data_IF_794710514621
#
_entry.id   IF_794710514621
#
_cell.length_a   1.000
_cell.length_b   1.000
_cell.length_c   1.000
_cell.angle_alpha   90.00
_cell.angle_beta   90.00
_cell.angle_gamma   90.00
#
_symmetry.space_group_name_H-M   'P 1'
#
loop_
_entity.id
_entity.type
_entity.pdbx_description
1 polymer ?
#
# COMPACT_ATOMS: atom_id res chain seq x y z
N UNK A 1 -3.04 35.97 8.92
CA UNK A 1 -3.71 35.57 7.97
C UNK A 1 -2.72 34.34 7.45
N UNK A 2 -1.63 34.88 6.70
CA UNK A 2 -0.85 33.85 5.91
C UNK A 2 -1.75 33.17 4.63
N UNK A 3 -1.09 32.35 4.05
CA UNK A 3 -1.38 32.30 2.88
C UNK A 3 -2.19 31.34 2.60
N UNK A 4 -3.42 31.33 1.89
CA UNK A 4 -4.91 30.14 1.70
C UNK A 4 -4.37 29.59 -0.10
N UNK A 5 -4.68 28.26 -0.20
CA UNK A 5 -4.83 27.93 -1.22
C UNK A 5 -6.08 27.34 -1.54
N UNK A 6 -7.05 27.70 -2.26
CA UNK A 6 -8.48 27.26 -2.82
C UNK A 6 -8.56 26.44 -3.85
N UNK A 7 -8.80 25.40 -3.46
CA UNK A 7 -8.75 23.58 -3.93
C UNK A 7 -10.28 23.46 -4.24
N UNK A 8 -10.60 23.00 -5.77
CA UNK A 8 -11.74 22.72 -5.77
C UNK A 8 -11.73 21.42 -5.52
N UNK A 9 -13.22 20.65 -4.79
CA UNK A 9 -13.59 19.56 -4.66
C UNK A 9 -13.41 18.05 -4.89
N UNK A 10 -13.29 18.39 -6.69
CA UNK A 10 -13.05 17.51 -7.22
C UNK A 10 -11.39 17.12 -7.22
N UNK A 11 -10.79 18.24 -6.97
CA UNK A 11 -9.52 17.96 -7.00
C UNK A 11 -8.47 17.08 -5.59
N UNK A 12 -9.15 17.68 -4.91
CA UNK A 12 -8.85 17.32 -3.25
C UNK A 12 -8.08 16.38 -3.26
N UNK A 13 -8.51 14.91 -3.90
CA UNK A 13 -8.39 13.56 -3.50
C UNK A 13 -6.72 12.93 -4.67
N UNK A 14 -6.38 14.25 -5.25
CA UNK A 14 -5.52 13.93 -6.68
C UNK A 14 -3.82 14.62 -6.39
N UNK A 15 -4.44 15.94 -5.65
CA UNK A 15 -3.39 16.67 -4.74
C UNK A 15 -2.23 15.81 -4.03
N UNK A 16 -0.93 15.58 -4.07
CA UNK A 16 0.07 15.06 -3.41
C UNK A 16 -0.03 16.07 -1.94
N UNK A 17 -0.25 15.01 -0.50
CA UNK A 17 -0.03 16.16 0.57
C UNK A 17 1.64 16.86 0.53
N UNK A 18 2.15 16.25 -0.03
CA UNK A 18 3.89 17.16 0.44
C UNK A 18 4.20 18.54 -0.49
N UNK A 19 3.02 18.92 -1.75
CA UNK A 19 3.17 19.93 -2.64
C UNK A 19 2.27 20.83 -1.45
N UNK A 20 1.51 20.70 -0.48
CA UNK A 20 1.18 21.94 0.72
C UNK A 20 2.27 21.87 1.50
N UNK A 21 3.53 21.26 2.08
CA UNK A 21 4.16 21.75 3.22
C UNK A 21 5.20 22.73 2.39
N UNK A 22 5.31 23.11 0.88
CA UNK A 22 6.27 24.21 0.15
C UNK A 22 6.34 25.34 1.00
N UNK A 23 4.91 25.55 1.00
CA UNK A 23 4.28 27.23 1.43
C UNK A 23 4.85 27.97 0.11
N UNK A 24 4.97 29.01 -0.31
CA UNK A 24 5.36 30.10 -1.27
C UNK A 24 7.47 30.42 -1.04
N UNK A 25 7.82 30.38 -2.07
CA UNK A 25 9.37 30.36 -2.30
C UNK A 25 10.03 31.63 -1.17
N UNK A 26 8.92 32.73 -1.05
CA UNK A 26 9.46 33.87 -0.65
C UNK A 26 9.64 33.46 1.20
N UNK A 27 8.55 32.59 1.60
CA UNK A 27 8.64 32.60 2.89
C UNK A 27 8.99 31.33 3.45
N UNK A 28 10.10 30.37 2.47
CA UNK A 28 10.05 29.32 2.95
C UNK A 28 11.45 29.25 4.30
N UNK A 29 12.66 30.23 3.86
CA UNK A 29 13.63 30.34 4.75
C UNK A 29 12.89 30.92 6.01
N UNK A 30 11.85 31.51 6.17
CA UNK A 30 11.66 31.78 7.48
C UNK A 30 10.88 30.60 7.90
N UNK A 31 10.13 29.87 7.37
CA UNK A 31 9.15 28.75 7.66
C UNK A 31 10.46 27.86 8.16
N UNK A 32 11.45 27.49 7.20
CA UNK A 32 12.24 26.25 7.87
C UNK A 32 12.92 26.80 9.10
N UNK A 33 13.56 28.38 9.16
CA UNK A 33 14.11 28.64 10.71
C UNK A 33 12.87 28.15 11.65
N UNK A 34 11.55 28.17 11.86
CA UNK A 34 10.91 28.15 12.88
C UNK A 34 10.71 26.46 13.01
N UNK A 35 10.59 26.03 11.76
CA UNK A 35 10.61 24.43 12.14
C UNK A 35 11.85 24.25 12.77
N UNK A 36 13.12 24.45 12.28
CA UNK A 36 14.30 24.38 13.28
C UNK A 36 14.24 24.63 14.86
N UNK A 37 13.57 25.48 15.42
CA UNK A 37 13.50 26.54 16.95
C UNK A 37 12.37 25.27 17.16
N UNK A 38 11.28 24.61 16.73
CA UNK A 38 10.78 23.72 16.93
C UNK A 38 11.29 22.06 17.64
N UNK A 39 12.42 21.92 17.33
CA UNK A 39 13.01 20.71 17.61
C UNK A 39 13.60 20.32 18.76
N UNK A 40 13.49 19.59 19.46
CA UNK A 40 14.03 19.35 20.51
C UNK A 40 15.62 20.16 21.17
N UNK A 41 15.75 20.08 22.89
CA UNK A 41 16.65 20.84 22.65
C UNK A 41 18.00 20.32 22.36
N UNK A 42 18.04 18.83 22.21
CA UNK A 42 19.21 18.21 22.12
C UNK A 42 19.86 18.17 20.50
N UNK A 43 18.73 18.61 20.00
CA UNK A 43 18.83 18.81 18.12
C UNK A 43 18.79 19.73 17.97
N UNK A 44 18.34 20.88 18.53
CA UNK A 44 18.53 22.26 17.97
C UNK A 44 19.75 23.08 18.38
N UNK A 45 20.44 22.67 19.32
CA UNK A 45 21.89 22.89 19.81
C UNK A 45 22.36 22.91 18.88
N UNK A 46 22.82 21.81 18.00
CA UNK A 46 23.53 21.70 16.84
C UNK A 46 22.97 22.72 15.43
N UNK A 47 22.09 23.27 15.58
CA UNK A 47 21.82 23.80 14.40
C UNK A 47 21.63 25.74 14.57
N UNK A 48 22.49 25.85 15.35
CA UNK A 48 22.36 27.32 16.00
C UNK A 48 23.74 28.05 15.02
N UNK A 49 22.98 29.59 14.32
CA UNK A 49 22.16 29.74 14.39
C UNK A 49 20.57 29.63 13.74
N UNK A 50 19.59 29.34 13.76
CA UNK A 50 18.79 28.64 13.26
C UNK A 50 18.58 29.44 11.53
N UNK A 51 18.47 30.77 11.33
CA UNK A 51 18.39 31.36 10.47
C UNK A 51 19.47 31.16 9.40
N UNK A 52 20.52 30.97 9.78
CA UNK A 52 21.96 30.69 8.81
C UNK A 52 21.53 29.49 8.30
N UNK A 53 21.50 28.35 9.27
CA UNK A 53 20.95 26.86 8.85
C UNK A 53 19.93 27.12 7.93
N UNK A 54 18.70 27.59 8.29
CA UNK A 54 17.93 27.72 7.26
C UNK A 54 18.13 28.16 6.07
N UNK A 55 18.56 28.73 6.03
CA UNK A 55 18.94 29.46 4.57
C UNK A 55 20.25 28.88 4.07
N UNK A 56 21.14 28.35 4.37
CA UNK A 56 21.93 27.22 3.58
C UNK A 56 21.36 26.26 3.44
N UNK A 57 20.44 25.79 3.90
CA UNK A 57 19.57 24.22 3.57
C UNK A 57 18.49 24.59 2.49
N UNK A 58 18.24 26.08 2.96
CA UNK A 58 17.24 26.09 1.38
C UNK A 58 18.01 26.40 0.18
N UNK A 59 18.70 27.38 0.03
CA UNK A 59 19.87 26.80 -1.12
C UNK A 59 20.21 26.02 -1.83
N UNK A 60 20.40 24.64 -1.09
CA UNK A 60 20.31 23.36 -1.52
C UNK A 60 19.42 22.82 -2.54
N UNK A 61 18.34 23.32 -1.82
CA UNK A 61 16.72 22.91 -2.68
C UNK A 61 16.56 23.29 -3.78
N UNK A 62 16.04 22.25 -4.78
CA UNK A 62 15.38 22.83 -6.00
C UNK A 62 13.97 22.67 -5.94
N UNK A 63 13.67 23.63 -5.38
CA UNK A 63 12.02 23.80 -4.73
C UNK A 63 10.87 23.23 -5.97
N UNK A 64 11.51 23.66 -7.20
CA UNK A 64 10.09 23.52 -8.24
C UNK A 64 10.50 21.43 -8.71
N UNK A 65 11.77 21.34 -8.57
CA UNK A 65 11.84 20.07 -8.57
C UNK A 65 11.11 19.19 -7.76
N UNK A 66 11.23 19.62 -6.22
CA UNK A 66 10.80 18.64 -5.35
C UNK A 66 9.39 19.00 -5.47
N UNK A 67 8.60 20.08 -5.79
CA UNK A 67 6.97 19.98 -6.07
C UNK A 67 6.76 19.38 -6.92
N UNK A 68 7.25 19.57 -8.57
CA UNK A 68 6.68 18.24 -9.33
C UNK A 68 7.18 17.13 -9.11
N UNK A 69 8.01 16.90 -8.16
CA UNK A 69 8.34 15.33 -7.84
C UNK A 69 7.89 14.46 -6.49
N UNK A 70 6.35 15.81 -5.87
CA UNK A 70 5.48 15.62 -4.54
C UNK A 70 6.38 15.23 -3.73
N UNK A 71 8.24 15.64 -3.57
CA UNK A 71 9.03 15.44 -2.59
C UNK A 71 7.98 16.27 -1.43
N UNK A 72 8.46 15.66 -0.13
CA UNK A 72 7.89 16.49 1.47
C UNK A 72 8.93 17.23 1.94
N UNK A 73 8.61 18.33 2.31
CA UNK A 73 10.18 19.38 2.84
C UNK A 73 11.09 18.59 4.24
N UNK A 74 9.31 17.75 4.69
CA UNK A 74 10.60 17.70 5.52
C UNK A 74 11.08 16.45 5.79
N UNK A 75 11.30 15.34 4.19
CA UNK A 75 11.93 14.53 4.34
C UNK A 75 13.38 14.85 4.07
N UNK A 76 13.03 16.23 2.73
CA UNK A 76 14.26 16.94 2.22
C UNK A 76 14.83 17.28 2.90
N UNK A 77 14.20 18.19 4.35
CA UNK A 77 14.98 19.15 5.13
C UNK A 77 15.82 18.16 6.20
N UNK A 78 15.22 16.76 6.63
CA UNK A 78 15.91 15.77 7.41
C UNK A 78 17.24 15.29 7.16
N UNK A 79 16.95 14.85 5.25
CA UNK A 79 18.52 14.50 4.97
C UNK A 79 19.22 15.68 4.79
N UNK A 80 18.85 16.55 4.79
CA UNK A 80 20.06 17.73 4.80
C UNK A 80 20.67 18.28 5.81
N UNK A 81 20.05 18.05 7.00
CA UNK A 81 20.23 18.45 8.43
C UNK A 81 21.02 16.83 8.48
N UNK A 82 20.98 15.84 8.36
CA UNK A 82 21.63 14.59 8.73
C UNK A 82 23.26 14.82 8.07
N UNK A 83 23.20 14.81 6.80
CA UNK A 83 24.05 15.45 5.99
C UNK A 83 25.43 16.38 6.23
N UNK A 84 24.72 17.90 6.80
CA UNK A 84 25.88 18.72 6.83
C UNK A 84 26.22 19.16 8.21
N UNK A 85 25.10 18.31 9.26
CA UNK A 85 25.12 18.83 10.10
C UNK A 85 24.90 17.47 11.49
N UNK A 86 25.14 16.28 10.63
CA UNK A 86 24.75 14.87 11.58
C UNK A 86 23.84 14.78 12.63
N UNK A 87 22.67 15.89 12.29
CA UNK A 87 21.79 15.05 13.27
C UNK A 87 20.68 14.90 12.89
N UNK A 88 20.05 13.43 13.32
CA UNK A 88 18.98 12.47 12.82
C UNK A 88 17.71 13.00 13.29
N UNK A 89 16.63 13.73 12.87
CA UNK A 89 15.28 14.01 12.89
C UNK A 89 14.38 13.34 12.17
N UNK A 90 13.35 12.65 12.58
CA UNK A 90 12.25 11.37 12.27
C UNK A 90 11.30 12.75 11.39
N UNK A 91 11.21 12.70 10.05
CA UNK A 91 10.23 13.84 9.78
C UNK A 91 8.62 13.50 9.68
N UNK A 92 8.48 12.19 10.15
CA UNK A 92 7.10 12.07 10.52
C UNK A 92 6.75 12.78 11.74
N UNK A 93 7.33 12.62 13.09
CA UNK A 93 7.61 13.18 14.28
C UNK A 93 7.58 14.68 14.33
N UNK A 94 8.57 15.34 13.16
CA UNK A 94 8.75 16.40 13.06
C UNK A 94 7.12 16.94 12.53
N UNK A 95 6.83 16.34 11.31
CA UNK A 95 5.49 17.11 10.82
C UNK A 95 4.48 17.31 11.62
N UNK A 96 4.02 16.63 12.52
CA UNK A 96 3.19 16.06 13.23
C UNK A 96 3.33 17.80 14.29
N UNK A 97 4.65 17.93 14.93
CA UNK A 97 4.86 18.76 15.96
C UNK A 97 4.88 20.10 15.02
N UNK A 98 5.05 20.33 14.13
CA UNK A 98 4.86 21.57 13.02
C UNK A 98 3.13 21.97 12.97
N UNK A 99 2.29 20.98 12.87
CA UNK A 99 0.81 20.69 12.51
C UNK A 99 0.19 21.45 13.94
N UNK A 100 1.10 20.55 14.98
CA UNK A 100 0.80 21.15 16.34
C UNK A 100 1.02 22.66 16.96
N UNK A 101 2.43 23.22 16.71
CA UNK A 101 3.22 24.04 17.09
C UNK A 101 3.75 25.29 16.23
N UNK A 102 3.83 25.20 15.12
CA UNK A 102 4.03 25.93 13.90
C UNK A 102 2.71 27.24 14.38
N UNK A 103 3.62 28.62 13.99
CA UNK A 103 2.57 29.85 14.26
C UNK A 103 2.03 28.93 13.06
N UNK A 104 0.36 29.89 12.60
CA UNK A 104 -0.37 29.66 11.71
C UNK A 104 0.18 30.69 10.54
N UNK A 105 0.64 31.37 10.46
CA UNK A 105 1.40 32.33 9.43
C UNK A 105 2.20 31.46 8.35
N UNK A 106 2.72 30.41 8.96
CA UNK A 106 3.91 29.65 8.08
C UNK A 106 3.30 28.04 7.78
N UNK A 107 2.07 27.88 8.35
CA UNK A 107 0.60 27.08 7.58
C UNK A 107 0.04 27.02 6.67
N UNK A 108 -0.12 26.67 5.48
CA UNK A 108 -0.84 27.12 4.57
C UNK A 108 -2.43 26.46 4.90
N UNK A 109 -3.05 27.74 4.47
CA UNK A 109 -4.37 27.71 5.13
C UNK A 109 -5.25 26.70 3.61
N UNK A 110 -6.07 26.21 3.68
CA UNK A 110 -7.06 25.51 2.55
C UNK A 110 -8.27 25.58 2.93
N UNK A 111 -8.73 26.17 1.74
CA UNK A 111 -10.26 26.43 1.93
C UNK A 111 -10.72 25.57 0.15
N UNK A 112 -11.73 24.21 0.43
CA UNK A 112 -12.06 23.42 -0.22
C UNK A 112 -13.81 24.19 -0.61
N UNK A 113 -13.62 24.52 -2.05
CA UNK A 113 -14.95 24.92 -2.79
C UNK A 113 -15.44 23.92 -3.63
N UNK A 114 -17.07 24.60 -3.86
CA UNK A 114 -17.91 23.67 -5.22
C UNK A 114 -17.48 24.22 -6.28
N UNK A 115 -18.07 23.80 -7.38
CA UNK A 115 -17.41 24.40 -8.77
C UNK A 115 -18.56 25.88 -8.83
N UNK A 116 -19.07 26.15 -8.12
CA UNK A 116 -19.73 27.75 -7.56
C UNK A 116 -19.00 28.57 -6.62
N UNK A 117 -17.88 27.98 -6.32
CA UNK A 117 -16.81 28.91 -5.62
C UNK A 117 -17.42 29.21 -4.02
N UNK A 118 -18.28 27.92 -4.12
CA UNK A 118 -18.84 28.16 -2.42
C UNK A 118 -18.12 27.18 -1.36
N UNK A 119 -17.63 27.80 -0.54
CA UNK A 119 -16.69 27.13 0.41
C UNK A 119 -17.74 25.60 1.32
N UNK A 120 -17.09 24.18 1.52
CA UNK A 120 -17.42 23.09 1.43
C UNK A 120 -16.81 23.44 3.47
N UNK A 121 -15.64 22.96 3.13
CA UNK A 121 -14.61 23.07 4.70
C UNK A 121 -13.39 23.82 4.22
N UNK A 122 -12.75 24.02 5.53
CA UNK A 122 -11.48 24.59 5.63
C UNK A 122 -10.34 23.89 6.50
N UNK A 123 -9.58 24.30 6.37
CA UNK A 123 -8.28 23.77 7.68
C UNK A 123 -6.89 23.88 7.38
N UNK A 124 -6.41 23.97 8.10
CA UNK A 124 -4.68 23.85 7.88
C UNK A 124 -3.95 22.24 8.03
N UNK A 125 -4.36 21.04 7.88
CA UNK A 125 -3.65 19.10 7.64
C UNK A 125 -4.88 18.94 6.60
N UNK A 126 -4.25 19.46 5.35
CA UNK A 126 -4.71 18.69 4.15
C UNK A 126 -4.91 17.07 4.09
N UNK A 127 -3.95 16.35 5.03
CA UNK A 127 -4.61 14.32 5.60
C UNK A 127 -6.06 14.67 5.98
N UNK A 128 -6.47 15.54 6.91
CA UNK A 128 -7.46 15.35 7.56
C UNK A 128 -8.86 15.77 7.38
N UNK A 129 -8.55 17.10 5.75
CA UNK A 129 -9.56 17.56 5.05
C UNK A 129 -9.56 16.77 3.74
N UNK A 130 -8.68 15.91 3.13
CA UNK A 130 -8.65 14.79 1.99
C UNK A 130 -9.51 13.64 2.92
N UNK A 131 -9.21 12.81 4.20
CA UNK A 131 -10.76 12.53 4.56
C UNK A 131 -11.37 12.64 4.98
N UNK A 132 -11.57 13.76 5.50
CA UNK A 132 -13.15 14.30 5.55
C UNK A 132 -13.61 14.40 4.48
N UNK A 133 -13.41 15.11 3.00
CA UNK A 133 -14.36 15.68 1.97
C UNK A 133 -14.36 14.00 1.54
N UNK A 134 -13.38 13.22 1.34
CA UNK A 134 -13.67 11.76 0.74
C UNK A 134 -14.93 10.88 1.52
N UNK A 135 -14.48 10.91 2.94
CA UNK A 135 -16.00 10.32 3.77
C UNK A 135 -17.04 10.86 3.30
N UNK A 136 -17.40 12.18 3.07
CA UNK A 136 -18.21 12.63 3.10
C UNK A 136 -18.95 12.54 1.19
N UNK A 137 -18.15 12.65 0.35
CA UNK A 137 -18.45 12.05 -0.90
C UNK A 137 -18.55 10.57 -1.17
N UNK A 138 -17.87 9.59 -0.44
CA UNK A 138 -18.17 8.45 -0.08
C UNK A 138 -19.33 8.05 0.76
N UNK A 139 -19.97 8.57 1.06
CA UNK A 139 -21.36 8.87 2.17
C UNK A 139 -22.73 9.66 1.19
N UNK A 140 -22.40 10.57 0.42
CA UNK A 140 -22.93 11.11 -0.63
C UNK A 140 -23.11 10.01 -1.89
N UNK A 141 -22.45 9.70 -2.00
CA UNK A 141 -21.88 8.35 -3.83
C UNK A 141 -22.94 7.30 -3.06
N UNK A 142 -23.08 6.97 -1.95
CA UNK A 142 -23.64 5.61 -1.23
C UNK A 142 -24.93 6.12 -1.94
N UNK A 143 -25.36 7.29 -0.87
CA UNK A 143 -26.95 7.55 -0.97
C UNK A 143 -27.46 7.50 -2.59
N UNK A 144 -26.73 7.97 -3.33
CA UNK A 144 -26.55 8.11 -5.04
C UNK A 144 -27.42 6.75 -5.68
N UNK A 145 -28.78 6.60 -5.37
CA UNK A 145 -29.43 5.12 -6.22
C UNK A 145 -29.17 5.93 -7.56
N UNK A 146 -28.20 5.46 -8.61
CA UNK A 146 -28.03 6.12 -10.21
C UNK A 146 -28.96 4.82 -10.62
N UNK A 147 -29.94 5.11 -11.52
CA UNK A 147 -30.66 4.24 -12.45
C UNK A 147 -29.62 3.21 -13.23
N UNK A 148 -28.19 3.59 -13.32
CA UNK A 148 -27.64 2.96 -14.24
C UNK A 148 -26.59 2.51 -13.62
N UNK A 149 -26.52 2.23 -12.20
CA UNK A 149 -25.83 1.01 -11.38
C UNK A 149 -26.73 -0.65 -11.29
N UNK A 150 -26.20 -1.45 -12.28
CA UNK A 150 -26.43 -2.99 -11.95
C UNK A 150 -26.55 -3.16 -11.10
N UNK A 151 -28.26 -3.49 -10.15
CA UNK A 151 -28.23 -3.93 -8.92
C UNK A 151 -28.69 -5.38 -9.34
N UNK A 152 -27.59 -5.79 -8.47
CA UNK A 152 -27.43 -7.55 -8.30
C UNK A 152 -26.03 -8.03 -8.39
N UNK A 153 -25.88 -9.34 -7.77
CA UNK A 153 -25.05 -10.18 -8.12
C UNK A 153 -24.11 -10.20 -9.89
N UNK A 154 -23.22 -9.56 -10.04
CA UNK A 154 -22.34 -9.80 -11.18
C UNK A 154 -21.86 -11.36 -11.26
N UNK A 155 -22.06 -11.57 -11.97
CA UNK A 155 -20.96 -12.82 -12.62
C UNK A 155 -20.79 -12.71 -14.01
N UNK A 156 -20.92 -12.31 -14.53
CA UNK A 156 -20.93 -11.64 -16.26
C UNK A 156 -20.51 -10.02 -16.15
N UNK A 157 -19.54 -9.48 -17.21
CA UNK A 157 -19.34 -8.53 -17.30
C UNK A 157 -20.87 -7.93 -18.14
N UNK A 158 -21.56 -6.92 -17.77
CA UNK A 158 -22.78 -6.53 -18.10
C UNK A 158 -22.76 -5.31 -17.76
N UNK A 159 -21.99 -4.59 -17.29
CA UNK A 159 -22.20 -3.17 -16.57
C UNK A 159 -21.57 -2.36 -17.33
N UNK A 160 -20.69 -2.47 -18.60
CA UNK A 160 -20.44 -1.53 -19.58
C UNK A 160 -19.13 -1.32 -19.38
N UNK A 161 -18.73 -0.38 -19.83
CA UNK A 161 -17.17 0.54 -19.83
C UNK A 161 -16.65 1.19 -18.34
N UNK A 162 -15.67 0.12 -17.55
CA UNK A 162 -15.05 0.88 -16.68
C UNK A 162 -14.02 2.29 -16.91
N UNK A 163 -15.10 3.00 -17.22
CA UNK A 163 -13.96 4.31 -18.11
C UNK A 163 -12.87 5.07 -16.96
N UNK A 164 -12.09 4.94 -17.51
CA UNK A 164 -10.87 5.57 -17.10
C UNK A 164 -10.70 7.51 -16.82
N UNK A 165 -12.18 7.86 -17.16
CA UNK A 165 -12.73 9.37 -17.34
C UNK A 165 -13.84 9.29 -16.02
N UNK A 166 -13.41 9.88 -14.85
CA UNK A 166 -14.49 10.20 -13.80
C UNK A 166 -15.93 10.37 -14.43
N UNK A 167 -16.82 10.10 -14.04
CA UNK A 167 -18.28 10.38 -14.22
C UNK A 167 -18.71 10.88 -13.45
N UNK A 168 -19.85 12.09 -13.61
CA UNK A 168 -20.96 12.38 -12.26
C UNK A 168 -21.22 11.51 -11.36
N UNK A 169 -21.43 12.15 -10.17
CA UNK A 169 -22.06 10.67 -9.30
C UNK A 169 -23.89 10.89 -9.79
N UNK A 170 -24.26 11.96 -9.91
CA UNK A 170 -25.72 11.86 -10.44
C UNK A 170 -25.57 12.91 -11.88
N UNK A 171 -27.20 13.05 -12.66
CA UNK A 171 -26.96 13.84 -13.52
C UNK A 171 -26.93 15.47 -13.58
N UNK A 172 -27.26 15.97 -11.91
CA UNK A 172 -26.69 17.02 -11.79
C UNK A 172 -25.82 16.92 -10.36
N UNK A 173 -24.83 16.30 -10.25
CA UNK A 173 -23.67 16.33 -9.14
C UNK A 173 -22.99 16.59 -9.81
N UNK A 174 -22.11 17.84 -9.06
CA UNK A 174 -20.59 18.18 -9.56
C UNK A 174 -18.97 17.03 -8.74
N UNK A 175 -19.98 16.31 -8.06
CA UNK A 175 -19.24 14.70 -7.77
C UNK A 175 -18.32 13.95 -9.41
N UNK A 176 -17.56 13.93 -9.36
CA UNK A 176 -16.72 12.63 -10.30
C UNK A 176 -16.40 11.79 -9.42
N UNK A 177 -16.86 10.79 -9.92
CA UNK A 177 -16.81 9.27 -8.96
C UNK A 177 -16.33 8.00 -10.32
N UNK A 178 -15.48 7.61 -10.11
CA UNK A 178 -15.06 6.01 -10.36
C UNK A 178 -15.75 4.91 -10.29
N UNK A 179 -16.18 4.55 -11.65
CA UNK A 179 -16.84 2.78 -11.23
C UNK A 179 -15.53 1.69 -11.19
N UNK A 180 -16.09 1.09 -10.04
CA UNK A 180 -15.13 -0.06 -9.47
C UNK A 180 -16.16 -1.49 -9.51
N UNK A 181 -15.67 -2.38 -9.47
CA UNK A 181 -15.49 -3.70 -9.22
C UNK A 181 -15.53 -4.10 -7.41
N UNK A 182 -16.59 -4.12 -6.78
CA UNK A 182 -16.39 -4.19 -5.67
C UNK A 182 -17.13 -6.04 -5.12
N UNK A 183 -16.39 -6.13 -4.01
CA UNK A 183 -16.84 -7.54 -3.63
C UNK A 183 -17.92 -6.96 -2.01
N UNK A 184 -19.04 -7.19 -2.37
CA UNK A 184 -20.02 -6.90 -1.50
C UNK A 184 -20.97 -8.51 -0.67
N UNK A 185 -20.18 -8.71 0.74
CA UNK A 185 -20.62 -10.10 1.04
C UNK A 185 -19.79 -11.55 0.11
N UNK A 186 -20.77 -12.06 -0.66
CA UNK A 186 -20.31 -13.11 -1.41
C UNK A 186 -20.53 -12.69 -2.83
N UNK A 187 -20.71 -11.43 -3.33
CA UNK A 187 -21.55 -11.10 -4.66
C UNK A 187 -20.47 -9.77 -4.80
N UNK A 188 -20.14 -9.91 -6.40
CA UNK A 188 -19.72 -9.01 -6.94
C UNK A 188 -20.88 -7.93 -7.19
N UNK A 189 -20.52 -6.75 -7.12
CA UNK A 189 -21.18 -5.39 -7.38
C UNK A 189 -20.39 -4.16 -7.95
N UNK A 190 -21.35 -3.52 -8.71
CA UNK A 190 -20.76 -1.88 -9.22
C UNK A 190 -20.32 -1.22 -8.09
N UNK A 191 -19.49 -0.64 -7.70
CA UNK A 191 -19.65 0.61 -6.91
C UNK A 191 -18.81 1.89 -7.13
N UNK A 192 -18.92 2.92 -6.58
CA UNK A 192 -18.45 3.87 -7.00
C UNK A 192 -17.31 4.46 -6.01
N UNK A 193 -16.19 4.99 -6.78
CA UNK A 193 -15.06 5.41 -5.40
C UNK A 193 -14.75 6.93 -6.05
N UNK A 194 -14.28 7.52 -4.83
CA UNK A 194 -13.84 9.10 -5.08
C UNK A 194 -12.97 9.30 -5.49
N UNK A 195 -11.77 8.28 -6.18
CA UNK A 195 -10.31 8.36 -6.88
C UNK A 195 -10.19 7.13 -8.00
N UNK A 196 -9.93 7.38 -9.19
CA UNK A 196 -9.41 6.28 -9.78
C UNK A 196 -8.65 5.60 -9.33
N UNK A 197 -7.27 5.81 -8.93
CA UNK A 197 -6.56 4.92 -8.03
C UNK A 197 -7.30 3.93 -7.21
N UNK A 198 -8.38 4.48 -6.38
CA UNK A 198 -9.34 3.41 -5.07
C UNK A 198 -9.85 2.80 -6.49
N UNK A 199 -10.92 3.03 -7.59
CA UNK A 199 -11.34 1.97 -8.10
C UNK A 199 -10.57 1.40 -8.73
N UNK A 200 -9.10 1.61 -9.20
CA UNK A 200 -8.73 0.53 -9.90
C UNK A 200 -7.89 -0.28 -9.34
N UNK A 201 -7.76 -0.27 -7.42
CA UNK A 201 -6.98 -0.93 -6.88
C UNK A 201 -8.17 -1.96 -6.33
N UNK A 202 -9.61 -1.35 -6.25
CA UNK A 202 -10.81 -2.23 -5.85
C UNK A 202 -11.22 -3.57 -7.34
N UNK A 203 -11.15 -2.52 -8.35
CA UNK A 203 -11.40 -3.69 -9.61
C UNK A 203 -10.09 -4.45 -9.69
N UNK A 204 -9.02 -4.25 -9.68
CA UNK A 204 -7.70 -4.73 -10.05
C UNK A 204 -7.77 -6.58 -8.66
N UNK A 205 -8.19 -6.27 -7.44
CA UNK A 205 -8.39 -7.50 -6.20
C UNK A 205 -9.88 -8.07 -6.69
N UNK A 206 -10.60 -7.96 -7.19
CA UNK A 206 -12.10 -8.34 -7.68
C UNK A 206 -12.20 -9.17 -9.13
N UNK A 207 -11.56 -8.65 -9.75
CA UNK A 207 -11.24 -9.06 -11.73
C UNK A 207 -11.14 -10.34 -11.75
N UNK A 208 -10.00 -11.00 -11.03
CA UNK A 208 -9.92 -12.53 -10.61
C UNK A 208 -11.26 -13.16 -10.27
N UNK A 209 -12.21 -12.62 -9.14
CA UNK A 209 -13.55 -13.53 -9.12
C UNK A 209 -14.43 -13.36 -10.10
N UNK A 210 -14.42 -12.15 -10.98
CA UNK A 210 -15.28 -11.70 -12.33
C UNK A 210 -14.50 -13.12 -13.50
N UNK A 211 -13.66 -13.48 -13.39
CA UNK A 211 -13.01 -14.61 -14.33
C UNK A 211 -13.31 -15.72 -14.07
N UNK A 212 -13.37 -16.12 -12.60
CA UNK A 212 -13.54 -17.45 -11.93
C UNK A 212 -15.37 -17.88 -12.50
N UNK A 213 -16.51 -16.66 -12.98
CA UNK A 213 -17.38 -17.36 -13.32
C UNK A 213 -17.17 -17.48 -14.63
N UNK A 214 -16.48 -16.44 -15.82
CA UNK A 214 -16.14 -16.59 -17.05
C UNK A 214 -15.48 -18.23 -17.27
N UNK A 215 -14.82 -19.22 -16.21
CA UNK A 215 -14.30 -20.24 -16.21
C UNK A 215 -14.41 -21.45 -15.08
N UNK A 216 -16.17 -21.47 -15.49
CA UNK A 216 -16.46 -22.48 -14.54
C UNK A 216 -16.55 -23.63 -14.22
N UNK A 217 -16.13 -24.51 -16.17
CA UNK A 217 -15.70 -26.05 -15.49
C UNK A 217 -14.17 -26.07 -15.22
N UNK A 218 -13.12 -25.10 -15.03
CA UNK A 218 -11.81 -24.95 -14.82
C UNK A 218 -12.36 -24.91 -13.31
N UNK A 219 -12.52 -23.94 -12.88
CA UNK A 219 -12.73 -23.57 -11.87
C UNK A 219 -13.16 -24.77 -10.79
N UNK A 220 -14.42 -25.57 -11.37
CA UNK A 220 -14.98 -26.50 -10.85
C UNK A 220 -14.09 -27.66 -10.63
N UNK A 221 -13.48 -27.57 -11.30
CA UNK A 221 -12.57 -28.82 -11.54
C UNK A 221 -11.05 -28.83 -10.22
N UNK A 222 -10.28 -27.41 -10.72
CA UNK A 222 -9.96 -26.70 -9.58
C UNK A 222 -9.86 -27.36 -8.23
N UNK A 223 -11.23 -26.88 -8.04
CA UNK A 223 -11.77 -26.80 -6.19
C UNK A 223 -11.59 -28.42 -6.00
N UNK A 224 -11.76 -29.05 -6.81
CA UNK A 224 -11.86 -30.62 -6.62
C UNK A 224 -10.51 -31.57 -6.34
N UNK A 225 -9.43 -30.49 -7.36
CA UNK A 225 -7.83 -31.31 -7.29
C UNK A 225 -6.90 -30.84 -6.81
N UNK A 226 -6.93 -29.29 -6.45
CA UNK A 226 -6.16 -28.09 -5.72
C UNK A 226 -6.41 -29.09 -4.25
N UNK A 227 -4.97 -29.15 -3.10
CA UNK A 227 -4.97 -29.61 -2.05
C UNK A 227 -5.66 -30.96 -1.64
N UNK A 228 -5.50 -32.25 -2.50
CA UNK A 228 -6.12 -33.19 -2.47
C UNK A 228 -5.36 -34.02 -1.27
N UNK A 229 -4.25 -33.59 -1.16
CA UNK A 229 -3.83 -34.28 0.32
C UNK A 229 -3.65 -33.97 1.18
N UNK A 230 -4.89 -33.80 1.97
CA UNK A 230 -4.89 -33.05 3.56
C UNK A 230 -3.96 -32.86 4.63
N UNK A 231 -2.99 -34.53 4.53
CA UNK A 231 -1.88 -34.31 5.30
C UNK A 231 -0.81 -32.83 5.39
N UNK A 232 -0.29 -32.76 3.47
CA UNK A 232 0.67 -31.40 3.46
C UNK A 232 0.42 -30.10 3.78
N UNK A 233 -1.38 -29.95 3.75
CA UNK A 233 -1.76 -28.67 4.42
C UNK A 233 -2.18 -28.47 6.16
N UNK A 234 -1.85 -29.59 6.58
CA UNK A 234 -2.00 -30.00 7.81
C UNK A 234 -1.36 -28.61 8.63
N UNK A 235 -0.30 -27.81 8.22
CA UNK A 235 -0.04 -26.66 8.96
C UNK A 235 -0.64 -25.51 9.08
N UNK A 236 -0.99 -25.38 7.72
CA UNK A 236 -2.74 -24.39 7.26
C UNK A 236 -3.85 -24.22 8.34
N UNK A 237 -3.68 -25.47 8.88
CA UNK A 237 -5.26 -25.36 9.88
C UNK A 237 -5.46 -24.50 10.85
N UNK A 238 -4.37 -24.28 11.59
CA UNK A 238 -4.08 -23.09 12.72
C UNK A 238 -4.38 -21.68 12.38
N UNK A 239 -3.83 -21.65 10.66
CA UNK A 239 -4.32 -20.11 9.75
C UNK A 239 -5.12 -19.49 9.20
N UNK A 240 -6.20 -21.12 8.45
CA UNK A 240 -7.16 -20.26 7.58
C UNK A 240 -8.21 -21.63 7.57
N UNK A 241 -8.98 -21.41 6.91
CA UNK A 241 -10.17 -22.38 6.20
C UNK A 241 -8.99 -23.14 4.49
N UNK A 242 -9.12 -24.05 4.61
CA UNK A 242 -8.95 -25.03 3.45
C UNK A 242 -9.58 -24.32 1.87
N UNK A 243 -10.88 -24.15 2.09
CA UNK A 243 -11.88 -23.98 0.96
C UNK A 243 -11.04 -21.93 0.75
N UNK A 244 -10.60 -21.79 1.72
CA UNK A 244 -10.07 -20.13 1.12
C UNK A 244 -8.83 -19.83 0.72
N UNK A 245 -8.24 -21.26 0.95
CA UNK A 245 -6.34 -21.40 0.55
C UNK A 245 -7.04 -21.94 -0.75
N UNK A 246 -7.81 -22.28 -1.08
CA UNK A 246 -8.06 -23.28 -2.44
C UNK A 246 -8.70 -22.15 -3.69
N UNK A 247 -9.53 -20.66 -3.10
CA UNK A 247 -9.98 -19.94 -3.60
C UNK A 247 -8.71 -18.98 -3.70
N UNK A 248 -8.15 -18.36 -2.83
CA UNK A 248 -6.76 -17.85 -3.09
C UNK A 248 -5.73 -18.26 -4.13
N UNK A 249 -5.72 -19.66 -4.11
CA UNK A 249 -4.45 -19.75 -5.33
C UNK A 249 -5.22 -20.20 -6.69
N UNK A 250 -6.87 -20.22 -6.77
CA UNK A 250 -7.08 -20.57 -7.91
C UNK A 250 -7.11 -19.06 -8.26
N UNK A 251 -7.36 -17.56 -7.50
CA UNK A 251 -7.15 -16.49 -8.06
C UNK A 251 -6.19 -16.24 -8.41
N UNK A 252 -5.14 -16.65 -7.71
CA UNK A 252 -3.64 -16.27 -8.08
C UNK A 252 -3.36 -16.33 -9.47
N UNK A 253 -3.64 -17.89 -9.53
CA UNK A 253 -3.13 -18.48 -10.90
C UNK A 253 -4.39 -17.42 -11.55
N UNK A 254 -5.34 -17.61 -11.88
CA UNK A 254 -5.99 -16.41 -12.78
C UNK A 254 -5.49 -14.91 -13.32
N UNK A 255 -4.67 -14.68 -12.33
CA UNK A 255 -3.63 -13.08 -12.34
C UNK A 255 -2.54 -13.35 -13.00
N UNK A 256 -2.36 -15.00 -12.62
CA UNK A 256 -1.19 -14.99 -13.83
C UNK A 256 -1.13 -14.98 -14.76
N UNK A 257 -2.16 -15.80 -15.21
CA UNK A 257 -2.68 -16.57 -16.47
C UNK A 257 -3.71 -15.70 -17.56
N UNK A 258 -4.47 -15.01 -17.21
CA UNK A 258 -5.32 -13.88 -17.61
C UNK A 258 -5.30 -12.61 -17.70
N UNK A 259 -4.42 -12.24 -16.62
CA UNK A 259 -4.03 -11.02 -16.24
C UNK A 259 -2.34 -10.37 -16.32
N UNK A 260 -1.79 -11.38 -16.63
CA UNK A 260 -0.05 -11.30 -16.41
C UNK A 260 0.60 -10.44 -15.49
N UNK A 261 -0.21 -10.58 -14.36
CA UNK A 261 0.25 -10.01 -13.12
C UNK A 261 -0.20 -8.22 -13.22
N UNK A 262 -1.00 -7.69 -14.33
CA UNK A 262 -1.65 -6.65 -14.44
C UNK A 262 -0.46 -5.49 -15.13
N UNK A 263 0.47 -6.21 -15.55
CA UNK A 263 1.94 -5.44 -16.11
C UNK A 263 1.15 -4.40 -17.52
N UNK A 264 0.50 -5.28 -18.27
CA UNK A 264 -0.09 -4.56 -19.40
C UNK A 264 -1.42 -3.56 -19.26
N UNK A 265 -1.72 -3.02 -17.82
CA UNK A 265 -2.96 -2.60 -17.23
C UNK A 265 -4.44 -3.33 -17.08
N UNK A 266 -5.32 -2.95 -16.48
CA UNK A 266 -6.24 -4.15 -16.14
C UNK A 266 -7.44 -3.45 -17.74
N UNK A 267 -7.82 -4.72 -17.64
CA UNK A 267 -8.98 -4.42 -18.76
C UNK A 267 -10.31 -3.70 -18.41
N UNK A 268 -10.50 -2.80 -19.44
CA UNK A 268 -11.44 -1.87 -18.89
C UNK A 268 -12.59 -1.73 -19.48
N UNK A 269 -12.95 -2.65 -20.83
CA UNK A 269 -14.17 -2.82 -21.83
C UNK A 269 -14.10 -4.63 -21.55
N UNK A 270 -15.28 -5.06 -21.80
CA UNK A 270 -15.61 -6.40 -22.05
C UNK A 270 -15.15 -7.40 -23.05
N UNK A 271 -14.74 -6.91 -23.81
CA UNK A 271 -13.73 -6.82 -25.14
C UNK A 271 -12.38 -7.52 -24.70
N UNK A 272 -11.97 -6.59 -23.37
CA UNK A 272 -10.44 -6.76 -23.63
C UNK A 272 -10.76 -7.72 -22.12
N UNK A 273 -11.49 -7.77 -21.37
CA UNK A 273 -11.83 -8.57 -20.67
C UNK A 273 -11.69 -9.90 -20.89
N UNK A 274 -12.66 -10.25 -22.01
CA UNK A 274 -13.51 -11.68 -22.66
C UNK A 274 -11.38 -12.25 -23.36
N UNK A 275 -10.58 -11.58 -24.24
CA UNK A 275 -9.48 -11.56 -24.53
C UNK A 275 -8.57 -11.97 -23.63
N UNK A 276 -8.60 -11.49 -22.55
CA UNK A 276 -7.37 -11.69 -21.19
C UNK A 276 -7.78 -13.10 -20.73
N UNK A 277 -9.09 -13.30 -20.71
CA UNK A 277 -9.49 -14.42 -19.93
C UNK A 277 -9.29 -15.87 -21.04
N UNK A 278 -9.63 -15.57 -22.16
CA UNK A 278 -9.51 -16.52 -23.40
C UNK A 278 -8.03 -17.03 -23.52
N UNK A 279 -7.39 -15.95 -23.18
CA UNK A 279 -5.30 -15.85 -23.46
C UNK A 279 -5.16 -16.98 -22.41
N UNK A 280 -5.40 -16.99 -21.07
CA UNK A 280 -5.10 -17.42 -19.86
C UNK A 280 -5.84 -18.81 -19.73
N UNK A 281 -7.07 -19.35 -20.40
CA UNK A 281 -7.83 -20.15 -20.51
C UNK A 281 -6.72 -21.75 -20.78
N UNK A 282 -5.75 -21.61 -21.27
CA UNK A 282 -4.91 -23.05 -21.99
C UNK A 282 -4.27 -23.28 -20.64
N UNK A 283 -3.48 -22.16 -20.17
CA UNK A 283 -2.50 -22.35 -18.71
C UNK A 283 -2.59 -22.66 -17.13
N UNK A 284 -4.61 -22.70 -17.48
CA UNK A 284 -4.68 -22.02 -16.27
C UNK A 284 -4.67 -23.58 -14.95
N UNK A 285 -4.60 -24.80 -15.61
CA UNK A 285 -4.11 -26.02 -14.71
C UNK A 285 -2.96 -26.05 -14.54
N UNK A 286 -2.06 -25.64 -15.07
CA UNK A 286 -0.68 -26.09 -15.47
C UNK A 286 0.17 -25.10 -14.04
N UNK A 287 -0.45 -23.93 -14.51
CA UNK A 287 -0.31 -22.66 -13.01
C UNK A 287 -0.91 -22.86 -11.77
N UNK A 288 -2.19 -23.14 -11.84
CA UNK A 288 -2.43 -23.87 -10.65
C UNK A 288 -1.46 -25.25 -9.70
N UNK A 289 -1.25 -26.02 -10.56
CA UNK A 289 -0.49 -27.31 -10.06
C UNK A 289 1.00 -26.53 -9.42
N UNK A 290 1.44 -26.13 -10.37
CA UNK A 290 2.76 -25.52 -9.90
C UNK A 290 2.93 -24.40 -8.74
N UNK A 291 1.44 -23.99 -8.39
CA UNK A 291 1.43 -22.73 -7.34
C UNK A 291 1.60 -23.95 -6.22
N UNK A 292 0.55 -24.77 -6.20
CA UNK A 292 -0.07 -26.09 -5.41
C UNK A 292 1.42 -26.68 -5.13
N UNK A 293 2.15 -26.88 -6.08
CA UNK A 293 3.85 -27.29 -5.59
C UNK A 293 4.80 -26.53 -4.40
N UNK A 294 4.46 -25.20 -5.26
CA UNK A 294 5.05 -23.83 -4.53
C UNK A 294 4.44 -23.88 -2.62
N UNK A 295 3.62 -23.93 -2.87
CA UNK A 295 2.25 -23.73 -1.61
C UNK A 295 2.50 -24.75 -0.20
N UNK A 296 3.01 -26.41 -1.32
CA UNK A 296 3.25 -27.19 -0.53
C UNK A 296 4.41 -27.11 0.31
N UNK A 297 5.50 -26.53 -0.39
CA UNK A 297 6.88 -26.41 -0.08
C UNK A 297 7.24 -25.44 0.95
N UNK A 298 5.55 -24.11 0.72
CA UNK A 298 5.73 -23.40 1.98
C UNK A 298 5.18 -23.97 3.24
N UNK A 299 4.33 -24.67 3.02
CA UNK A 299 3.75 -24.82 4.20
C UNK A 299 4.51 -25.89 5.12
N UNK A 300 5.54 -27.08 4.77
CA UNK A 300 6.42 -27.96 4.93
C UNK A 300 7.29 -26.71 5.77
N UNK A 301 8.11 -26.34 5.25
CA UNK A 301 9.13 -25.16 5.51
C UNK A 301 8.75 -24.61 6.69
N UNK A 302 6.96 -23.58 6.87
CA UNK A 302 6.69 -23.39 7.61
C UNK A 302 6.29 -24.43 9.02
N UNK A 303 6.24 -25.37 8.46
CA UNK A 303 6.16 -26.84 9.57
C UNK A 303 7.08 -26.75 10.84
N UNK A 304 8.26 -27.19 9.66
CA UNK A 304 9.55 -27.18 10.39
C UNK A 304 10.40 -26.15 10.92
N UNK A 305 9.78 -25.22 10.70
CA UNK A 305 10.64 -23.74 11.53
C UNK A 305 9.50 -23.61 12.54
N UNK A 306 8.43 -23.90 12.63
CA UNK A 306 7.20 -23.62 13.90
C UNK A 306 7.70 -24.85 14.75
N UNK A 307 8.05 -26.46 14.52
CA UNK A 307 8.56 -26.65 15.47
C UNK A 307 9.71 -26.82 16.08
N UNK A 308 10.78 -25.44 15.32
CA UNK A 308 11.92 -25.44 15.81
C UNK A 308 11.82 -24.48 16.74
N UNK A 309 10.83 -23.30 16.57
CA UNK A 309 10.78 -22.18 17.33
C UNK A 309 10.00 -22.76 18.78
N UNK A 310 9.09 -23.64 18.49
CA UNK A 310 8.64 -23.87 19.71
C UNK A 310 9.66 -24.69 20.88
N UNK A 311 10.39 -25.17 20.34
CA UNK A 311 11.72 -25.96 21.03
C UNK A 311 12.74 -24.88 21.74
N UNK A 312 12.98 -23.92 20.90
CA UNK A 312 14.07 -22.93 21.06
C UNK A 312 13.05 -21.90 22.19
N UNK A 313 12.20 -21.48 22.24
CA UNK A 313 10.93 -20.75 23.10
C UNK A 313 11.57 -20.77 24.56
N UNK A 314 12.13 -22.00 24.98
CA UNK A 314 12.02 -21.85 26.58
C UNK A 314 13.71 -21.28 26.79
N UNK A 315 14.30 -20.87 25.89
CA UNK A 315 15.85 -20.91 26.16
C UNK A 315 16.17 -19.13 25.52
N UNK A 316 15.41 -18.78 24.34
CA UNK A 316 15.42 -17.77 23.41
C UNK A 316 14.28 -16.90 23.78
N UNK A 317 13.75 -16.63 24.59
CA UNK A 317 12.44 -16.07 24.61
C UNK A 317 12.26 -14.89 23.62
N UNK A 318 13.03 -14.01 23.58
CA UNK A 318 13.04 -12.75 23.55
C UNK A 318 13.51 -12.54 21.68
N UNK A 319 14.41 -13.36 21.41
CA UNK A 319 14.03 -13.63 19.92
C UNK A 319 13.34 -14.33 19.29
N UNK A 320 13.34 -15.33 19.94
CA UNK A 320 11.45 -16.14 19.61
C UNK A 320 10.30 -14.94 19.21
N UNK A 321 10.03 -14.12 19.79
CA UNK A 321 8.90 -13.28 19.73
C UNK A 321 9.67 -12.39 18.18
N UNK A 322 10.45 -12.09 18.16
CA UNK A 322 10.87 -11.46 16.57
C UNK A 322 10.65 -12.34 15.53
N UNK A 323 11.33 -13.74 15.87
CA UNK A 323 11.24 -14.82 15.06
C UNK A 323 9.10 -15.02 14.87
N UNK A 324 8.64 -15.29 15.72
CA UNK A 324 7.70 -15.96 15.72
C UNK A 324 6.45 -14.34 15.02
N UNK A 325 7.37 -12.75 15.04
CA UNK A 325 6.62 -12.20 13.88
C UNK A 325 7.02 -12.52 12.61
N UNK A 326 8.43 -12.39 12.64
CA UNK A 326 8.30 -12.45 11.04
C UNK A 326 7.88 -14.10 10.43
N UNK A 327 7.50 -14.95 11.16
CA UNK A 327 6.80 -16.05 10.48
C UNK A 327 5.65 -15.39 10.26
N UNK A 328 4.89 -15.34 11.07
CA UNK A 328 3.66 -14.34 10.89
C UNK A 328 3.18 -13.71 9.61
N UNK A 329 4.22 -12.88 9.61
CA UNK A 329 4.08 -11.83 8.05
C UNK A 329 4.39 -12.65 6.84
N UNK A 330 5.25 -13.67 6.72
CA UNK A 330 4.99 -14.61 5.73
C UNK A 330 4.49 -15.43 5.68
N UNK A 331 3.78 -15.97 6.57
CA UNK A 331 2.44 -17.26 6.87
C UNK A 331 1.60 -16.74 7.03
N UNK A 332 0.41 -15.91 6.92
CA UNK A 332 -0.95 -15.71 7.56
C UNK A 332 -1.83 -16.07 6.64
N UNK A 333 -3.34 -15.63 7.01
CA UNK A 333 -4.04 -16.33 6.13
C UNK A 333 -4.59 -15.22 4.78
N UNK A 334 -4.64 -15.64 3.32
CA UNK A 334 -4.36 -15.10 2.64
C UNK A 334 -3.08 -14.71 1.87
N UNK A 335 -1.98 -15.07 2.58
CA UNK A 335 -0.35 -15.06 2.37
C UNK A 335 -0.44 -15.15 0.82
N UNK A 336 -0.80 -16.33 0.00
CA UNK A 336 -0.71 -16.13 -1.53
C UNK A 336 -0.83 -15.05 -2.16
N UNK A 337 -2.11 -14.17 -2.01
CA UNK A 337 -2.42 -13.00 -2.56
C UNK A 337 -1.88 -12.12 -2.28
N UNK A 338 -1.23 -12.27 -1.02
CA UNK A 338 -0.62 -11.14 -0.06
C UNK A 338 0.35 -11.41 -1.07
N UNK A 339 1.74 -12.28 -0.93
CA UNK A 339 2.46 -12.46 -1.47
C UNK A 339 3.12 -11.90 -3.02
N UNK A 340 1.91 -12.73 -3.82
CA UNK A 340 1.48 -12.41 -5.21
C UNK A 340 2.51 -13.55 -5.64
N UNK A 341 2.34 -13.86 -7.47
CA UNK A 341 3.19 -15.11 -7.71
C UNK A 341 4.66 -15.28 -7.69
N UNK A 342 5.41 -13.97 -7.80
CA UNK A 342 7.00 -13.74 -7.77
C UNK A 342 7.40 -14.06 -6.72
N UNK A 343 6.84 -13.28 -5.77
CA UNK A 343 7.45 -13.12 -4.48
C UNK A 343 7.00 -14.73 -3.78
N UNK A 344 5.72 -15.11 -4.11
CA UNK A 344 5.58 -17.01 -3.52
C UNK A 344 6.35 -18.07 -3.80
N UNK A 345 7.29 -17.42 -4.82
CA UNK A 345 8.38 -18.58 -4.96
C UNK A 345 9.92 -18.44 -4.39
N UNK A 346 10.12 -17.23 -3.29
CA UNK A 346 10.89 -16.86 -2.80
C UNK A 346 10.62 -17.23 -1.60
N UNK A 347 9.52 -17.15 -0.96
CA UNK A 347 8.94 -17.89 0.45
C UNK A 347 9.63 -18.97 1.35
N UNK A 348 9.65 -20.21 0.42
CA UNK A 348 10.90 -21.28 1.10
C UNK A 348 11.91 -20.94 1.33
N UNK A 349 12.84 -20.18 0.73
CA UNK A 349 13.75 -19.23 0.93
C UNK A 349 14.19 -18.84 1.79
N UNK A 350 13.30 -17.81 2.46
CA UNK A 350 13.20 -17.02 3.62
C UNK A 350 12.36 -17.97 4.82
N UNK A 351 11.80 -19.02 5.13
CA UNK A 351 11.55 -19.75 5.61
C UNK A 351 12.94 -20.71 6.25
N UNK A 352 13.20 -20.87 5.52
CA UNK A 352 14.84 -21.61 5.43
C UNK A 352 15.86 -21.14 6.03
N UNK A 353 15.85 -19.61 5.92
CA UNK A 353 16.76 -18.39 6.45
C UNK A 353 16.43 -18.38 7.99
N UNK A 354 15.10 -18.45 8.24
CA UNK A 354 14.99 -18.22 9.53
C UNK A 354 15.06 -19.66 10.65
N UNK A 355 15.26 -21.21 9.58
CA UNK A 355 15.27 -22.33 9.69
C UNK A 355 17.10 -22.34 10.74
N UNK A 356 17.71 -21.65 9.91
CA UNK A 356 18.93 -21.56 10.02
C UNK A 356 19.49 -20.65 11.01
N UNK A 357 18.49 -19.41 11.45
CA UNK A 357 18.39 -18.21 12.29
C UNK A 357 18.62 -18.92 13.49
N UNK A 358 17.45 -19.92 13.99
CA UNK A 358 16.74 -20.89 14.81
C UNK A 358 17.95 -21.51 15.08
N UNK A 359 18.70 -22.25 14.25
CA UNK A 359 19.83 -23.47 14.64
C UNK A 359 21.44 -22.30 15.34
N UNK A 360 21.33 -21.36 14.85
CA UNK A 360 22.61 -20.36 14.89
C UNK A 360 22.30 -19.98 16.75
N UNK A 361 21.09 -19.66 17.36
CA UNK A 361 21.04 -18.73 18.53
C UNK A 361 21.94 -19.62 19.86
N UNK A 362 22.48 -20.60 19.38
CA UNK A 362 22.66 -21.22 20.93
C UNK A 362 24.22 -20.76 20.72
N UNK A 363 25.08 -20.34 20.24
CA UNK A 363 26.54 -19.96 20.03
C UNK A 363 26.47 -18.46 19.43
N UNK A 364 25.41 -17.68 18.89
CA UNK A 364 25.38 -15.91 18.51
C UNK A 364 24.15 -15.62 18.82
N UNK A 365 23.65 -15.66 19.81
CA UNK A 365 21.87 -14.87 20.58
C UNK A 365 22.62 -13.15 20.55
N UNK A 366 23.89 -12.90 20.82
CA UNK A 366 24.38 -11.67 21.38
C UNK A 366 24.45 -10.80 20.15
N UNK A 367 24.67 -11.86 18.74
CA UNK A 367 25.06 -11.08 17.49
C UNK A 367 23.60 -10.71 16.72
N UNK A 368 23.21 -11.53 17.17
CA UNK A 368 21.32 -11.70 16.57
C UNK A 368 20.39 -10.84 17.04
N UNK A 369 20.84 -10.29 18.21
CA UNK A 369 20.10 -9.03 18.77
C UNK A 369 20.72 -7.71 18.52
N UNK A 370 21.44 -7.79 18.20
CA UNK A 370 22.42 -6.63 17.59
C UNK A 370 22.39 -6.00 15.93
N UNK A 371 21.58 -7.32 15.57
CA UNK A 371 21.10 -7.42 14.46
C UNK A 371 19.34 -6.86 14.31
N UNK A 372 19.09 -7.39 14.91
CA UNK A 372 17.78 -7.23 15.39
C UNK A 372 17.18 -5.53 15.71
N UNK A 373 18.40 -4.94 16.27
CA UNK A 373 18.16 -3.81 16.96
C UNK A 373 18.58 -2.77 15.39
N UNK A 374 19.14 -3.47 14.55
CA UNK A 374 19.59 -2.58 13.45
C UNK A 374 18.15 -2.40 12.67
N UNK A 375 18.10 -3.71 12.07
CA UNK A 375 16.62 -3.83 11.61
C UNK A 375 15.66 -3.26 12.03
N UNK A 376 15.26 -3.21 13.12
CA UNK A 376 13.83 -2.97 13.64
C UNK A 376 14.22 -0.86 13.77
N UNK A 377 15.48 -0.34 13.55
CA UNK A 377 15.36 1.05 13.31
C UNK A 377 15.16 1.21 11.81
N UNK A 378 15.04 0.24 10.93
CA UNK A 378 14.84 0.28 9.41
C UNK A 378 12.82 -0.02 9.39
N UNK A 379 12.68 -1.11 9.99
CA UNK A 379 11.68 -1.68 9.68
C UNK A 379 10.21 -0.54 10.42
N UNK A 380 10.84 0.25 11.40
CA UNK A 380 9.55 0.91 11.93
C UNK A 380 8.96 1.96 10.78
N UNK A 381 10.17 2.89 10.37
CA UNK A 381 9.39 3.35 9.46
C UNK A 381 8.77 3.12 8.29
N UNK A 382 9.31 1.77 8.10
CA UNK A 382 8.52 1.06 6.88
C UNK A 382 6.50 0.36 7.00
N UNK A 383 7.18 0.00 8.48
CA UNK A 383 5.61 -0.27 9.17
C UNK A 383 4.78 0.80 8.77
N UNK A 384 4.80 2.28 9.19
CA UNK A 384 5.05 3.16 9.48
C UNK A 384 4.05 3.54 7.96
N UNK A 385 4.69 3.50 7.06
CA UNK A 385 4.57 3.83 5.54
C UNK A 385 3.85 2.32 4.76
N UNK A 386 3.68 1.14 5.27
CA UNK A 386 2.71 0.14 5.24
C UNK A 386 1.46 0.36 5.90
N UNK A 387 1.38 1.09 6.66
CA UNK A 387 0.06 1.46 7.95
C UNK A 387 -0.71 2.48 7.19
N UNK A 388 0.11 3.88 6.54
CA UNK A 388 -0.62 4.58 5.31
C UNK A 388 -1.03 4.11 4.09
N UNK A 389 0.18 3.34 3.93
CA UNK A 389 -0.69 2.75 2.51
C UNK A 389 -0.92 1.41 2.12
N UNK A 390 -2.67 0.81 1.57
CA UNK A 390 -1.90 -0.49 1.20
C UNK A 390 -1.23 -0.71 0.95
N UNK A 391 -1.09 -2.08 0.82
CA UNK A 391 0.06 -3.28 0.28
C UNK A 391 0.23 -3.16 -1.12
N UNK A 392 -0.85 -3.29 -1.31
CA UNK A 392 -1.13 -3.43 -2.66
C UNK A 392 -0.60 -1.69 -3.54
N UNK A 393 -0.44 -0.29 -3.13
CA UNK A 393 -0.06 0.42 -3.20
C UNK A 393 1.53 0.52 -3.53
N UNK A 394 1.81 -0.18 -2.31
CA UNK A 394 3.52 -0.29 -2.19
C UNK A 394 4.18 -1.20 -3.76
N UNK A 395 3.81 -2.22 -3.38
CA UNK A 395 4.56 -3.04 -4.23
C UNK A 395 4.26 -2.64 -5.71
N UNK A 396 3.13 -2.10 -6.44
CA UNK A 396 4.13 -1.61 -7.67
C UNK A 396 5.18 -0.31 -7.64
N UNK A 397 5.80 -0.06 -6.63
CA UNK A 397 6.33 1.00 -6.19
C UNK A 397 7.63 0.14 -5.90
N UNK A 398 7.52 -0.90 -4.89
CA UNK A 398 8.50 -1.26 -4.54
C UNK A 398 9.30 -2.43 -6.02
N UNK A 399 8.35 -2.71 -6.28
CA UNK A 399 8.73 -3.88 -7.70
C UNK A 399 9.68 -3.16 -8.79
N UNK A 400 9.30 -1.51 -8.74
CA UNK A 400 10.06 -0.25 -9.65
C UNK A 400 11.35 0.14 -8.99
N UNK A 401 10.97 -0.19 -7.66
CA UNK A 401 12.52 0.15 -7.18
C UNK A 401 13.47 -1.14 -7.23
N UNK A 402 12.93 -2.24 -6.78
CA UNK A 402 13.86 -3.52 -6.95
C UNK A 402 14.27 -3.84 -8.21
N UNK A 403 13.78 -3.35 -9.48
CA UNK A 403 14.29 -3.85 -10.85
C UNK A 403 15.43 -2.82 -10.87
N UNK A 404 15.53 -1.38 -10.74
CA UNK A 404 16.30 -0.42 -10.91
C UNK A 404 17.23 -0.84 -10.01
N UNK A 405 17.30 -1.75 -8.86
CA UNK A 405 18.60 -1.66 -8.24
C UNK A 405 19.40 -3.13 -8.64
N UNK A 406 18.36 -4.00 -9.52
CA UNK A 406 19.15 -5.13 -10.21
C UNK A 406 20.08 -4.46 -11.34
N UNK A 407 19.53 -3.84 -11.95
CA UNK A 407 20.10 -3.39 -13.36
C UNK A 407 21.39 -2.29 -12.87
N UNK A 408 21.30 -1.97 -11.88
CA UNK A 408 22.53 -1.34 -11.34
C UNK A 408 24.31 -1.96 -10.35
N UNK A 409 23.43 -3.70 -10.60
CA UNK A 409 24.00 -4.69 -9.97
C UNK A 409 24.90 -5.36 -11.04
N UNK A 410 24.66 -5.12 -12.78
CA UNK A 410 25.05 -5.67 -13.56
C UNK A 410 26.00 -4.74 -14.36
#
# INVERSE_FOLDING_TARGET
DGVTARIPLAEIGTIPLASFEWLVPGMLVDKCTELIKLLPKAQRKRLVPAARVAKALCDYIAIDDCISQSRSLFVELAALIKIHHAVVIDPVTWRNLALDKLDFFYQLRIEVSDRQGKQICEGRDIAALQHECLQDLEQRSSDIKSDDLVTGPITQWSFGDLNAHGQPAAPASELTTFRSLKQEADSLVIGRCATLKEAEAQTRSNLPHLAMYALPDKVRYLKKQIFKDAKKILPYVHLGDRQQLVGDLIRLAIVRCCFADFKQGMPNTEAEFKRSVDRGRGDLIAVANELESVTYRILEEYHQVSALLQKKREHFSVQCVDIDAQLSELVCPGFLLQAGYVQLQHLPRYLQAIAVRLDRLGGRDVKDAQLCEKLSSLQQPLHNLLYKYPRAQLYDCLLYTSDAADDSLR
#
